data_IF_091758840788
#
_entry.id   IF_091758840788
#
_cell.length_a   1.000
_cell.length_b   1.000
_cell.length_c   1.000
_cell.angle_alpha   90.00
_cell.angle_beta   90.00
_cell.angle_gamma   90.00
#
_symmetry.space_group_name_H-M   'P 1'
#
loop_
_entity.id
_entity.type
_entity.pdbx_description
1 polymer ?
#
# COMPACT_ATOMS: atom_id res chain seq x y z
N UNK A 1 9.36 -2.28 -7.59
CA UNK A 1 8.50 -3.40 -9.08
C UNK A 1 8.19 -2.73 -9.98
N UNK A 2 7.36 -1.95 -9.82
CA UNK A 2 6.24 -1.35 -11.14
C UNK A 2 6.90 -1.09 -12.19
N UNK A 3 8.24 -0.38 -12.07
CA UNK A 3 9.06 0.29 -13.30
C UNK A 3 9.23 -1.11 -13.98
N UNK A 4 9.72 -2.20 -13.48
CA UNK A 4 10.49 -3.29 -14.28
C UNK A 4 9.36 -4.00 -15.28
N UNK A 5 8.52 -3.65 -15.13
CA UNK A 5 7.08 -3.97 -15.64
C UNK A 5 6.56 -3.48 -16.58
N UNK A 6 7.24 -1.85 -16.66
CA UNK A 6 6.78 -0.76 -17.04
C UNK A 6 5.31 -0.18 -17.08
N UNK A 7 5.12 -0.89 -15.86
CA UNK A 7 3.24 0.15 -14.96
C UNK A 7 4.04 1.53 -14.85
N UNK A 8 2.79 2.25 -15.64
CA UNK A 8 2.64 3.87 -15.32
C UNK A 8 2.15 3.77 -13.88
N UNK A 9 2.99 4.66 -13.05
CA UNK A 9 2.46 5.53 -11.91
C UNK A 9 3.14 6.83 -11.25
N UNK A 10 2.04 7.72 -10.77
CA UNK A 10 2.69 9.07 -9.98
C UNK A 10 2.61 8.41 -8.21
N UNK A 11 3.81 9.23 -7.98
CA UNK A 11 3.72 9.04 -6.30
C UNK A 11 2.90 10.63 -6.11
N UNK A 12 2.88 10.74 -4.91
CA UNK A 12 1.91 11.88 -4.32
C UNK A 12 2.37 11.58 -2.99
N UNK A 13 3.01 12.44 -2.20
CA UNK A 13 3.22 12.95 -1.36
C UNK A 13 3.09 14.04 -0.46
N UNK A 14 2.88 14.67 0.71
CA UNK A 14 2.88 15.91 1.23
C UNK A 14 4.43 16.44 1.63
N UNK A 15 5.53 15.46 1.86
CA UNK A 15 6.91 16.22 1.82
C UNK A 15 7.31 16.12 0.65
N UNK A 16 7.91 17.91 0.57
CA UNK A 16 8.48 18.31 -0.42
C UNK A 16 9.71 17.86 -0.84
N UNK A 17 10.61 17.40 0.09
CA UNK A 17 12.45 17.40 -0.24
C UNK A 17 12.07 15.48 -0.52
N UNK A 18 11.34 14.84 -0.15
CA UNK A 18 10.99 13.50 -1.05
C UNK A 18 10.53 13.25 -2.02
N UNK A 19 9.43 14.32 -2.55
CA UNK A 19 9.24 14.99 -3.72
C UNK A 19 10.28 15.48 -4.36
N UNK A 20 10.86 16.08 -4.25
CA UNK A 20 12.92 16.87 -5.18
C UNK A 20 13.21 15.80 -5.20
N UNK A 21 13.39 14.92 -4.40
CA UNK A 21 14.75 13.82 -4.31
C UNK A 21 13.59 12.89 -5.65
N UNK A 22 12.52 12.37 -5.35
CA UNK A 22 12.03 11.64 -6.31
C UNK A 22 12.23 12.44 -7.78
N UNK A 23 11.94 13.60 -7.93
CA UNK A 23 12.10 14.46 -9.30
C UNK A 23 13.19 14.30 -9.86
N UNK A 24 14.45 14.65 -9.15
CA UNK A 24 15.92 14.30 -9.37
C UNK A 24 15.74 13.13 -10.05
N UNK A 25 15.37 12.02 -9.77
CA UNK A 25 15.55 10.75 -10.15
C UNK A 25 14.69 10.22 -11.14
N UNK A 26 13.84 11.65 -11.66
CA UNK A 26 13.47 11.36 -12.35
C UNK A 26 11.76 10.40 -12.67
N UNK A 27 11.16 10.42 -11.68
CA UNK A 27 10.15 10.08 -10.72
C UNK A 27 9.06 10.51 -11.19
N UNK A 28 7.30 10.10 -11.78
CA UNK A 28 6.75 10.74 -12.00
C UNK A 28 6.00 11.21 -10.57
N UNK A 29 5.94 12.36 -10.01
CA UNK A 29 5.66 12.98 -8.80
C UNK A 29 5.02 14.22 -8.61
N UNK A 30 4.33 14.04 -7.35
CA UNK A 30 3.41 15.59 -7.03
C UNK A 30 3.66 16.07 -5.46
N UNK A 31 3.60 16.75 -4.81
CA UNK A 31 3.18 17.60 -3.83
C UNK A 31 1.66 17.73 -3.59
N UNK A 32 1.19 17.02 -2.87
CA UNK A 32 -0.18 17.02 -2.45
C UNK A 32 -0.56 16.33 -1.28
N UNK A 33 -2.07 16.53 -0.45
CA UNK A 33 -2.21 16.44 1.01
C UNK A 33 -2.89 15.56 1.43
N UNK A 34 -2.77 13.96 0.73
CA UNK A 34 -3.67 13.33 0.96
C UNK A 34 -4.93 12.54 1.89
N UNK A 35 -5.05 13.62 3.02
CA UNK A 35 -5.94 14.07 3.86
C UNK A 35 -6.95 14.61 3.63
N UNK A 36 -6.57 15.43 2.68
CA UNK A 36 -7.85 16.44 1.89
C UNK A 36 -8.55 15.49 1.06
N UNK A 37 -9.84 16.00 1.21
CA UNK A 37 -10.52 14.63 0.03
C UNK A 37 -10.37 15.57 -1.43
N UNK A 38 -10.02 16.88 -1.80
CA UNK A 38 -9.82 16.80 -3.48
C UNK A 38 -8.24 16.39 -3.01
N UNK A 39 -7.06 15.64 -2.87
CA UNK A 39 -6.10 15.86 -2.91
C UNK A 39 -5.79 15.04 -4.83
N UNK A 40 -6.57 14.13 -5.23
CA UNK A 40 -6.40 13.89 -6.63
C UNK A 40 -6.50 14.76 -8.05
N UNK A 41 -7.88 15.71 -7.31
CA UNK A 41 -7.75 16.65 -7.83
C UNK A 41 -6.37 17.45 -7.96
N UNK A 42 -6.26 18.02 -6.83
CA UNK A 42 -4.78 18.84 -6.64
C UNK A 42 -3.43 18.26 -7.40
N UNK A 43 -3.34 16.88 -7.30
CA UNK A 43 -2.53 16.02 -8.06
C UNK A 43 -2.54 15.93 -9.67
N UNK A 44 -3.83 16.21 -10.05
CA UNK A 44 -4.32 16.34 -11.35
C UNK A 44 -4.53 15.01 -11.86
N UNK A 45 -4.48 14.01 -11.23
CA UNK A 45 -4.97 12.51 -11.04
C UNK A 45 -6.75 12.29 -10.94
N UNK A 46 -7.38 12.48 -12.58
CA UNK A 46 -8.70 12.26 -13.07
C UNK A 46 -9.44 11.23 -13.00
N UNK A 47 -8.59 9.72 -13.20
CA UNK A 47 -8.87 8.68 -13.31
C UNK A 47 -7.64 7.55 -13.24
N UNK A 48 -7.81 7.57 -12.08
CA UNK A 48 -6.70 6.55 -11.60
C UNK A 48 -7.37 4.91 -11.99
N UNK A 49 -6.35 3.71 -11.89
CA UNK A 49 -6.48 2.57 -12.67
C UNK A 49 -6.58 2.05 -11.06
N UNK A 50 -5.86 2.03 -10.33
CA UNK A 50 -6.12 1.51 -8.89
C UNK A 50 -5.10 3.29 -7.69
N UNK A 51 -5.25 2.63 -6.46
CA UNK A 51 -4.49 3.70 -5.64
C UNK A 51 -3.97 2.71 -4.52
N UNK A 52 -2.14 2.38 -4.49
CA UNK A 52 -1.53 1.95 -3.02
C UNK A 52 -1.18 2.80 -2.18
N UNK A 53 -1.74 2.53 -1.36
CA UNK A 53 -1.80 3.65 0.13
C UNK A 53 -0.26 3.05 0.78
N UNK A 54 0.93 3.39 0.63
CA UNK A 54 2.21 3.61 2.34
C UNK A 54 2.53 4.17 2.87
N UNK A 55 1.37 4.86 3.43
CA UNK A 55 1.38 5.80 4.68
C UNK A 55 1.91 5.18 6.40
N UNK A 56 2.24 5.28 6.76
CA UNK A 56 2.69 5.32 8.01
C UNK A 56 1.82 4.96 9.28
N UNK A 57 0.82 6.02 9.20
CA UNK A 57 -0.15 6.55 9.69
C UNK A 57 -1.26 4.95 10.16
N UNK A 58 -1.51 4.48 10.41
CA UNK A 58 -3.02 3.64 10.70
C UNK A 58 -4.68 4.33 10.61
N UNK A 59 -4.43 5.58 11.09
CA UNK A 59 -5.45 6.09 11.06
C UNK A 59 -5.99 7.35 10.00
N UNK A 60 -4.76 8.01 9.65
CA UNK A 60 -4.85 8.51 8.16
C UNK A 60 -4.98 7.06 7.29
N UNK A 61 -4.38 6.33 7.16
CA UNK A 61 -4.80 5.03 6.03
C UNK A 61 -6.35 4.74 6.13
N UNK A 62 -6.67 4.81 7.21
CA UNK A 62 -8.49 4.96 6.91
C UNK A 62 -9.21 5.70 6.78
N UNK A 63 -9.02 7.02 6.97
CA UNK A 63 -9.43 8.00 6.42
C UNK A 63 -9.82 8.78 5.06
N UNK A 64 -7.94 8.44 4.62
CA UNK A 64 -7.80 8.30 3.02
C UNK A 64 -8.68 7.49 1.99
N UNK A 65 -8.47 6.02 2.52
CA UNK A 65 -9.55 4.93 2.08
C UNK A 65 -10.74 5.26 2.18
N UNK A 66 -11.35 6.01 3.43
CA UNK A 66 -12.99 6.46 2.91
C UNK A 66 -13.11 7.59 2.16
N UNK A 67 -12.20 8.58 2.40
CA UNK A 67 -12.51 9.62 1.30
C UNK A 67 -12.24 9.04 -0.26
N UNK A 68 -11.31 8.60 -0.72
CA UNK A 68 -11.49 8.18 -2.08
C UNK A 68 -12.70 7.19 -2.13
N UNK A 69 -13.01 6.07 -1.21
CA UNK A 69 -13.79 5.38 -1.62
C UNK A 69 -14.94 6.31 -1.73
N UNK A 70 -15.51 7.68 -1.49
CA UNK A 70 -16.33 8.54 -1.27
C UNK A 70 -16.40 9.06 -2.48
N UNK A 71 -15.32 9.59 -3.14
CA UNK A 71 -15.29 10.09 -4.47
C UNK A 71 -14.87 8.63 -5.82
N UNK A 72 -14.53 7.98 -5.26
CA UNK A 72 -14.30 6.81 -6.61
C UNK A 72 -14.43 5.41 -5.86
N UNK A 73 -15.78 5.13 -5.67
CA UNK A 73 -16.43 4.18 -4.94
C UNK A 73 -15.84 2.77 -5.23
N UNK A 74 -15.10 2.67 -6.45
CA UNK A 74 -14.89 0.91 -6.97
C UNK A 74 -13.97 1.04 -7.01
N UNK A 75 -12.86 2.29 -7.28
CA UNK A 75 -11.53 1.54 -7.05
C UNK A 75 -10.77 0.54 -6.47
N UNK A 76 -10.05 -0.37 -7.40
CA UNK A 76 -8.78 -1.07 -6.14
C UNK A 76 -7.96 -0.57 -5.58
N UNK A 77 -8.09 -0.48 -4.16
CA UNK A 77 -7.09 0.10 -3.35
C UNK A 77 -6.39 -0.84 -2.25
N UNK A 78 -5.06 -0.67 -2.66
CA UNK A 78 -3.89 -1.97 -2.01
C UNK A 78 -3.60 -1.25 -0.58
N UNK A 79 -3.50 -1.48 0.68
CA UNK A 79 -2.77 -0.69 1.70
C UNK A 79 -1.68 -1.29 2.30
N UNK A 80 -0.64 -0.94 2.67
CA UNK A 80 0.28 -1.44 3.50
C UNK A 80 -0.36 -0.76 5.14
N UNK A 81 -0.67 -1.69 5.97
CA UNK A 81 -1.60 -1.55 7.10
C UNK A 81 0.02 -1.31 8.28
N UNK A 82 -0.52 -0.57 9.13
CA UNK A 82 1.19 -0.15 10.35
C UNK A 82 0.81 -1.62 11.17
N UNK A 83 -0.59 -2.18 11.58
CA UNK A 83 -0.51 -3.97 12.39
C UNK A 83 -1.56 -4.17 12.05
N UNK A 84 -1.65 -5.27 12.61
CA UNK A 84 -2.99 -6.03 12.19
C UNK A 84 -4.39 -5.53 12.90
N UNK A 85 -4.74 -4.82 13.89
CA UNK A 85 -5.83 -4.24 14.10
C UNK A 85 -6.31 -3.24 12.65
N UNK A 86 -5.25 -2.29 12.69
CA UNK A 86 -4.86 -1.17 11.39
C UNK A 86 -5.64 -2.10 10.04
N UNK A 87 -4.80 -3.15 10.01
CA UNK A 87 -5.30 -4.26 8.83
C UNK A 87 -6.78 -4.67 8.65
N UNK A 88 -7.20 -5.29 9.42
CA UNK A 88 -8.23 -5.72 9.67
C UNK A 88 -9.78 -4.55 9.38
N UNK A 89 -9.28 -3.56 10.18
CA UNK A 89 -10.13 -1.96 9.78
C UNK A 89 -10.12 -1.46 7.99
N UNK A 90 -8.59 -1.73 7.78
CA UNK A 90 -8.77 -1.57 6.21
C UNK A 90 -9.59 -2.40 5.55
N UNK A 91 -9.15 -4.03 5.77
CA UNK A 91 -9.89 -4.81 4.89
C UNK A 91 -11.44 -4.77 4.91
N UNK A 92 -12.30 -3.98 6.12
CA UNK A 92 -13.59 -4.13 6.27
C UNK A 92 -14.35 -2.63 5.34
N UNK A 93 -12.84 -1.51 5.11
CA UNK A 93 -13.25 -0.72 3.80
C UNK A 93 -13.72 -1.56 2.66
N UNK A 94 -13.41 -2.37 2.13
CA UNK A 94 -13.12 -3.28 1.03
C UNK A 94 -11.82 -2.52 0.33
N UNK A 95 -10.33 -2.81 0.89
CA UNK A 95 -9.42 -2.46 -0.05
C UNK A 95 -9.78 -4.19 -0.59
N UNK A 96 -8.72 -3.85 -1.84
CA UNK A 96 -8.11 -5.17 -2.48
C UNK A 96 -7.68 -6.01 -1.56
N UNK A 97 -6.51 -5.32 -0.88
CA UNK A 97 -5.37 -6.34 0.00
C UNK A 97 -4.45 -5.19 0.65
N UNK A 98 -4.80 -5.61 1.79
CA UNK A 98 -3.88 -5.34 3.08
C UNK A 98 -2.96 -6.00 3.54
N UNK A 99 -2.01 -5.58 3.70
CA UNK A 99 -0.51 -6.24 4.54
C UNK A 99 0.18 -5.62 5.82
N UNK A 100 0.00 -6.02 7.13
CA UNK A 100 1.26 -5.21 7.91
C UNK A 100 2.51 -4.83 7.26
N UNK A 101 2.97 -4.14 7.67
CA UNK A 101 4.54 -3.72 7.32
C UNK A 101 5.75 -4.67 7.42
N UNK A 102 5.64 -5.19 8.61
CA UNK A 102 6.99 -5.89 9.14
C UNK A 102 6.43 -7.61 8.97
N UNK A 103 5.10 -7.78 8.27
CA UNK A 103 4.95 -9.19 8.46
C UNK A 103 5.84 -10.18 7.74
N UNK A 104 5.50 -9.71 6.14
CA UNK A 104 6.38 -10.46 5.30
C UNK A 104 8.03 -10.32 5.83
N UNK A 105 8.47 -9.90 6.58
CA UNK A 105 9.59 -9.81 7.19
C UNK A 105 10.11 -10.81 8.38
N UNK A 106 9.42 -10.23 9.35
CA UNK A 106 9.28 -11.43 10.21
C UNK A 106 9.23 -13.03 10.32
N UNK A 107 8.16 -13.35 9.15
CA UNK A 107 7.87 -14.56 8.39
C UNK A 107 9.72 -15.22 7.82
N UNK A 108 10.24 -14.15 7.06
CA UNK A 108 11.50 -14.60 6.35
C UNK A 108 12.56 -14.54 7.38
N UNK A 109 12.29 -13.92 8.41
CA UNK A 109 13.17 -13.91 9.76
C UNK A 109 12.75 -15.17 10.32
N UNK A 110 11.62 -15.49 10.50
CA UNK A 110 11.63 -16.49 11.51
C UNK A 110 11.78 -18.35 10.24
N UNK A 111 11.45 -17.48 8.95
CA UNK A 111 12.31 -19.24 8.20
C UNK A 111 13.42 -19.15 8.51
N UNK A 112 14.65 -18.44 8.27
CA UNK A 112 15.90 -18.38 8.50
C UNK A 112 16.28 -18.78 9.92
N UNK A 113 15.32 -18.47 10.69
CA UNK A 113 15.86 -19.08 12.34
C UNK A 113 15.66 -20.55 12.58
N UNK A 114 14.18 -21.20 11.94
CA UNK A 114 14.45 -21.89 11.87
C UNK A 114 15.35 -23.22 10.91
N UNK A 115 15.61 -22.27 9.80
CA UNK A 115 16.86 -23.38 9.04
C UNK A 115 18.33 -22.96 9.93
N UNK A 116 18.30 -22.23 10.62
CA UNK A 116 19.79 -21.90 11.65
C UNK A 116 19.42 -23.19 13.07
N UNK A 117 18.69 -23.49 12.98
CA UNK A 117 18.19 -25.06 13.90
C UNK A 117 18.37 -26.15 13.38
N UNK A 118 18.45 -26.36 11.90
CA UNK A 118 18.20 -27.63 11.04
C UNK A 118 17.05 -27.64 10.76
N UNK A 119 15.94 -26.97 10.60
CA UNK A 119 14.82 -27.51 10.11
C UNK A 119 14.96 -27.38 8.48
N UNK A 120 14.17 -28.31 7.95
CA UNK A 120 13.95 -28.45 6.46
C UNK A 120 13.68 -26.87 6.31
N UNK A 121 14.15 -26.65 4.92
CA UNK A 121 13.80 -25.20 4.01
C UNK A 121 12.44 -25.49 4.04
N UNK A 122 11.73 -26.59 3.37
CA UNK A 122 10.38 -27.05 3.16
C UNK A 122 9.71 -26.46 4.13
N UNK A 123 10.03 -27.33 5.21
CA UNK A 123 9.44 -27.29 6.30
C UNK A 123 8.86 -25.88 7.06
N UNK A 124 9.89 -25.44 7.39
CA UNK A 124 10.07 -23.59 7.31
C UNK A 124 9.22 -22.95 6.56
N UNK A 125 9.32 -23.34 5.50
CA UNK A 125 8.33 -22.32 4.12
C UNK A 125 6.91 -22.86 4.51
N UNK A 126 6.22 -24.19 4.67
CA UNK A 126 5.54 -24.48 5.41
C UNK A 126 4.47 -23.85 6.89
N UNK A 127 5.68 -23.65 7.61
CA UNK A 127 5.30 -22.95 8.67
C UNK A 127 4.42 -21.54 8.52
N UNK A 128 5.51 -20.79 7.42
CA UNK A 128 5.14 -19.50 7.44
C UNK A 128 4.08 -19.38 6.20
N UNK A 129 3.68 -20.28 5.47
CA UNK A 129 2.56 -20.28 4.72
C UNK A 129 1.22 -20.45 5.53
N UNK A 130 1.45 -20.96 6.72
CA UNK A 130 -0.04 -21.44 7.55
C UNK A 130 0.00 -20.15 8.54
N UNK A 131 0.93 -19.59 9.00
CA UNK A 131 0.75 -18.29 9.37
C UNK A 131 0.57 -17.06 8.64
N UNK A 132 1.29 -17.06 7.02
CA UNK A 132 0.66 -16.10 6.20
C UNK A 132 -0.98 -16.58 6.36
N UNK A 133 -1.81 -17.27 5.93
CA UNK A 133 -3.02 -17.42 5.98
C UNK A 133 -4.04 -17.54 7.24
N UNK A 134 -3.18 -17.48 8.89
CA UNK A 134 -3.76 -17.56 9.75
C UNK A 134 -4.18 -16.13 10.19
N UNK A 135 -3.24 -15.33 9.40
CA UNK A 135 -3.20 -13.80 10.08
C UNK A 135 -3.60 -12.63 8.76
N UNK A 136 -3.50 -13.15 7.70
CA UNK A 136 -4.11 -12.14 6.55
C UNK A 136 -5.59 -12.08 6.31
N UNK A 137 -6.51 -13.62 6.64
CA UNK A 137 -7.72 -14.18 6.91
C UNK A 137 -7.77 -14.14 5.04
N UNK A 138 -7.50 -14.27 4.85
CA UNK A 138 -7.73 -15.45 3.37
C UNK A 138 -7.93 -16.55 3.18
N UNK A 139 -9.87 -16.51 3.56
CA UNK A 139 -10.48 -17.36 3.67
C UNK A 139 -10.14 -18.33 2.36
N UNK A 140 -9.26 -19.98 2.82
CA UNK A 140 -8.82 -20.57 0.93
C UNK A 140 -10.64 -20.93 1.66
N UNK A 141 -10.96 -20.83 0.58
CA UNK A 141 -12.23 -21.44 0.33
C UNK A 141 -11.61 -22.67 -0.44
N UNK A 142 -11.79 -23.87 0.45
CA UNK A 142 -11.52 -25.47 -0.18
C UNK A 142 -12.42 -25.65 -1.31
N UNK A 143 -12.88 -25.30 -1.67
CA UNK A 143 -13.76 -25.64 -3.32
C UNK A 143 -13.68 -24.33 -4.57
N UNK A 144 -13.16 -23.45 -4.18
CA UNK A 144 -12.55 -22.70 -5.17
C UNK A 144 -11.34 -22.31 -5.46
N UNK A 145 -10.05 -22.77 -6.05
CA UNK A 145 -9.35 -22.57 -6.56
C UNK A 145 -7.94 -21.59 -7.02
N UNK A 146 -8.92 -20.12 -6.40
CA UNK A 146 -8.28 -19.16 -6.45
C UNK A 146 -8.90 -18.10 -5.39
N UNK A 147 -8.03 -17.93 -4.44
CA UNK A 147 -7.91 -16.99 -3.63
C UNK A 147 -8.03 -15.75 -4.23
N UNK A 148 -8.95 -14.67 -3.95
CA UNK A 148 -9.28 -13.70 -4.90
C UNK A 148 -8.30 -13.08 -5.48
N UNK A 149 -7.65 -13.45 -5.86
CA UNK A 149 -6.94 -12.43 -6.70
C UNK A 149 -7.73 -11.24 -7.53
N UNK A 150 -7.02 -9.92 -7.33
CA UNK A 150 -7.47 -8.70 -7.84
C UNK A 150 -7.86 -9.19 -9.27
N UNK A 151 -9.17 -9.13 -9.96
CA UNK A 151 -9.44 -9.35 -11.51
C UNK A 151 -8.21 -8.38 -12.05
N UNK A 152 -7.69 -9.04 -12.99
CA UNK A 152 -6.47 -7.84 -13.75
C UNK A 152 -7.08 -7.02 -14.11
N UNK A 153 -6.84 -5.43 -13.49
CA UNK A 153 -7.12 -4.65 -13.91
C UNK A 153 -7.51 -4.39 -15.47
N UNK A 154 -8.88 -3.95 -15.76
CA UNK A 154 -8.58 -4.29 -17.41
C UNK A 154 -8.32 -2.60 -18.02
N UNK A 155 -7.85 -2.98 -19.03
CA UNK A 155 -7.26 -1.48 -19.32
C UNK A 155 -7.99 -1.39 -20.36
N UNK A 156 -8.84 -0.60 -20.42
CA UNK A 156 -9.64 -0.04 -21.64
C UNK A 156 -9.20 0.20 -22.64
N UNK A 157 -9.78 -0.36 -23.89
CA UNK A 157 -9.54 -0.43 -25.66
C UNK A 157 -9.17 0.58 -25.76
N UNK A 158 -8.16 1.45 -26.51
CA UNK A 158 -7.44 2.53 -26.70
C UNK A 158 -7.93 3.51 -27.78
N UNK A 159 -8.65 3.94 -27.54
CA UNK A 159 -8.96 5.84 -28.31
C UNK A 159 -8.87 6.73 -27.37
N UNK A 160 -7.92 7.49 -27.47
CA UNK A 160 -7.47 8.81 -27.08
C UNK A 160 -7.88 8.99 -25.55
N UNK A 161 -7.53 8.30 -24.91
CA UNK A 161 -7.40 9.00 -23.34
C UNK A 161 -5.93 8.56 -22.92
N UNK A 162 -5.46 9.89 -22.41
CA UNK A 162 -4.25 9.35 -21.57
C UNK A 162 -4.20 8.38 -20.37
N UNK A 163 -2.84 7.58 -20.69
CA UNK A 163 -3.38 6.15 -19.91
C UNK A 163 -3.77 6.46 -18.51
N UNK A 164 -3.93 5.84 -17.63
CA UNK A 164 -5.00 6.16 -16.65
C UNK A 164 -3.79 5.35 -15.70
N UNK A 165 -3.41 6.38 -14.38
CA UNK A 165 -1.51 5.81 -13.90
C UNK A 165 -2.46 5.15 -12.28
N UNK A 166 -1.59 4.40 -12.45
CA UNK A 166 -1.67 3.87 -10.70
C UNK A 166 -1.27 4.96 -9.63
N UNK A 167 -2.07 5.45 -8.82
CA UNK A 167 -1.49 6.34 -7.77
C UNK A 167 -0.28 5.64 -6.72
N UNK A 168 0.36 5.90 -6.24
CA UNK A 168 0.87 5.48 -5.00
C UNK A 168 1.11 6.90 -4.40
N UNK A 169 0.23 6.33 -3.07
CA UNK A 169 0.02 7.22 -1.86
C UNK A 169 1.49 7.12 -0.61
N UNK A 170 2.34 8.04 -0.88
CA UNK A 170 3.66 7.92 0.40
C UNK A 170 3.04 8.79 1.68
N UNK A 171 3.99 8.49 2.27
CA UNK A 171 4.36 9.41 3.19
C UNK A 171 5.22 8.77 4.34
N UNK A 172 6.26 9.26 4.61
CA UNK A 172 6.63 9.95 6.15
C UNK A 172 8.28 10.80 6.30
N UNK A 173 8.11 11.63 6.54
CA UNK A 173 8.37 11.79 8.31
C UNK A 173 7.37 12.32 9.53
N UNK A 174 7.40 12.45 10.59
CA UNK A 174 7.32 13.08 11.92
C UNK A 174 8.72 13.19 11.93
N UNK A 175 9.16 14.30 12.25
CA UNK A 175 10.24 14.59 12.92
C UNK A 175 9.80 16.38 13.43
N UNK A 176 9.07 16.57 14.37
CA UNK A 176 9.31 17.72 15.26
C UNK A 176 9.66 16.85 16.83
N UNK A 177 10.92 17.47 17.13
CA UNK A 177 11.12 17.47 18.58
C UNK A 177 11.23 18.42 19.07
N UNK A 178 9.70 19.13 19.99
CA UNK A 178 10.13 20.48 19.52
C UNK A 178 10.82 20.19 21.83
N UNK A 179 11.28 19.45 22.30
CA UNK A 179 11.25 19.93 23.50
C UNK A 179 12.77 20.33 23.39
N UNK A 180 13.54 21.20 22.55
CA UNK A 180 14.81 22.07 23.20
C UNK A 180 14.44 23.52 22.60
N UNK A 181 13.37 24.34 22.25
CA UNK A 181 13.41 25.64 22.91
C UNK A 181 12.10 26.43 24.16
N UNK A 182 12.78 26.73 24.61
CA UNK A 182 11.98 27.41 26.44
C UNK A 182 12.00 26.61 27.15
N UNK A 183 12.80 26.42 28.07
CA UNK A 183 12.39 26.64 29.27
C UNK A 183 13.23 27.64 29.91
N UNK A 184 12.84 28.78 29.90
CA UNK A 184 12.75 29.95 31.20
C UNK A 184 14.57 30.81 30.10
#
# INVERSE_FOLDING_TARGET
MLTRKFIPFIVIDRDEDLIRDASVKGLPCVCADAEKPDFLAEARVSSPTAVVLTMNSGHIAIDVVANIRSEIPEIPIYVRAHDIENMKQLSNLGVVATYPETFETSLLLGQRVLRGYGIAAQDAKAIAKVLRNEWVGEEVDENDGVGKEASPVERGDSTHKEPAELVIVESEKQHDNPSNQKKE
#
